data_IF_879257631634
#
_entry.id   IF_879257631634
#
_cell.length_a   1.000
_cell.length_b   1.000
_cell.length_c   1.000
_cell.angle_alpha   90.00
_cell.angle_beta   90.00
_cell.angle_gamma   90.00
#
_symmetry.space_group_name_H-M   'P 1'
#
loop_
_entity.id
_entity.type
_entity.pdbx_description
1 polymer ?
#
# COMPACT_ATOMS: atom_id res chain seq x y z
N UNK A 1 36.89 14.43 4.23
CA UNK A 1 35.94 13.98 3.57
C UNK A 1 35.16 12.55 3.86
N UNK A 2 35.86 12.05 4.36
CA UNK A 2 35.81 10.67 4.85
C UNK A 2 35.29 10.02 6.14
N UNK A 3 35.63 10.92 6.98
CA UNK A 3 34.81 10.62 8.12
C UNK A 3 33.18 11.11 7.95
N UNK A 4 33.01 12.24 7.51
CA UNK A 4 31.42 12.12 7.03
C UNK A 4 31.01 10.96 6.45
N UNK A 5 31.37 10.57 5.37
CA UNK A 5 31.38 9.30 4.69
C UNK A 5 31.25 8.32 5.26
N UNK A 6 32.04 7.95 6.50
CA UNK A 6 32.55 6.74 7.63
C UNK A 6 31.05 6.63 8.33
N UNK A 7 30.74 7.93 8.88
CA UNK A 7 29.86 8.25 9.64
C UNK A 7 28.61 7.92 8.73
N UNK A 8 28.27 8.50 7.91
CA UNK A 8 27.03 7.98 7.06
C UNK A 8 27.03 6.54 6.60
N UNK A 9 28.08 5.90 6.15
CA UNK A 9 27.50 4.58 6.20
C UNK A 9 28.00 3.66 7.37
N UNK A 10 28.33 3.96 8.71
CA UNK A 10 27.85 3.59 10.01
C UNK A 10 26.67 3.45 10.44
N UNK A 11 25.82 4.66 10.27
CA UNK A 11 24.70 5.22 10.61
C UNK A 11 23.81 4.20 9.67
N UNK A 12 24.11 4.15 8.40
CA UNK A 12 23.18 2.97 7.72
C UNK A 12 22.90 2.14 7.66
N UNK A 13 24.57 1.36 8.09
CA UNK A 13 24.49 0.17 8.71
C UNK A 13 23.59 0.00 9.54
N UNK A 14 23.86 0.53 10.99
CA UNK A 14 23.42 0.32 12.06
C UNK A 14 21.56 0.64 11.82
N UNK A 15 21.10 1.57 10.71
CA UNK A 15 19.89 1.85 10.10
C UNK A 15 19.38 1.15 10.13
N UNK A 16 19.87 0.38 8.65
CA UNK A 16 19.36 -1.23 8.05
C UNK A 16 19.70 -2.53 7.99
N UNK A 17 21.11 -2.76 8.68
CA UNK A 17 21.12 -4.39 9.46
C UNK A 17 20.20 -4.69 9.95
N UNK A 18 19.32 -5.81 9.26
CA UNK A 18 18.47 -6.12 10.52
C UNK A 18 18.74 -7.34 11.56
N UNK A 19 20.52 -7.45 11.40
CA UNK A 19 20.94 -8.36 12.36
C UNK A 19 21.14 -7.87 13.56
N UNK A 20 21.41 -6.24 13.72
CA UNK A 20 21.64 -5.64 14.67
C UNK A 20 20.23 -4.39 15.24
N UNK A 21 19.60 -4.04 14.35
CA UNK A 21 18.35 -3.70 14.80
C UNK A 21 16.94 -3.90 14.02
N UNK A 22 16.42 -5.36 14.34
CA UNK A 22 15.34 -6.05 14.34
C UNK A 22 14.21 -5.40 14.96
N UNK A 23 13.64 -3.98 13.50
CA UNK A 23 12.20 -3.25 14.13
C UNK A 23 11.65 -3.99 13.53
N UNK A 24 11.14 -5.49 13.99
CA UNK A 24 10.23 -6.57 13.85
C UNK A 24 10.37 -7.07 15.04
N UNK A 25 11.39 -7.63 15.97
CA UNK A 25 11.26 -7.99 17.19
C UNK A 25 10.75 -7.05 18.36
N UNK A 26 10.48 -5.68 17.97
CA UNK A 26 9.73 -3.94 18.71
C UNK A 26 8.79 -5.09 19.32
N UNK A 27 8.19 -4.54 20.07
CA UNK A 27 6.71 -4.89 20.70
C UNK A 27 6.38 -4.03 19.71
N UNK A 28 4.36 -4.59 19.43
CA UNK A 28 3.80 -3.97 18.77
C UNK A 28 3.43 -2.47 18.72
N UNK A 29 3.42 -2.10 19.96
CA UNK A 29 3.32 -0.82 20.58
C UNK A 29 4.02 -0.04 19.72
N UNK A 30 5.61 -0.59 20.36
CA UNK A 30 6.47 0.35 19.49
C UNK A 30 6.74 0.97 18.35
N UNK A 31 6.28 -0.28 17.87
CA UNK A 31 6.32 -0.12 16.24
C UNK A 31 5.02 0.39 15.40
N UNK A 32 4.14 0.18 15.90
CA UNK A 32 3.20 1.28 15.80
C UNK A 32 3.51 2.75 16.16
N UNK A 33 4.16 3.26 17.31
CA UNK A 33 4.92 4.17 17.58
C UNK A 33 5.92 4.63 16.70
N UNK A 34 7.00 4.05 15.71
CA UNK A 34 7.61 4.95 14.71
C UNK A 34 6.73 4.48 13.41
N UNK A 35 5.42 4.19 13.10
CA UNK A 35 5.09 4.42 12.16
C UNK A 35 4.43 5.67 12.47
N UNK A 36 3.84 6.15 13.01
CA UNK A 36 2.94 7.34 13.72
C UNK A 36 4.03 8.17 13.56
N UNK A 37 5.13 8.22 14.25
CA UNK A 37 6.32 9.05 14.07
C UNK A 37 6.97 9.71 12.74
N UNK A 38 7.12 8.54 12.16
CA UNK A 38 7.52 8.80 10.59
C UNK A 38 6.04 9.45 9.39
N UNK A 39 4.95 9.08 9.64
CA UNK A 39 3.95 9.92 9.38
C UNK A 39 3.46 11.22 9.68
N UNK A 40 4.39 11.40 10.66
CA UNK A 40 3.77 13.09 11.35
C UNK A 40 5.16 13.57 10.80
N UNK A 41 6.22 12.96 10.77
CA UNK A 41 7.35 13.65 9.79
C UNK A 41 7.26 13.96 8.57
N UNK A 42 6.64 13.22 7.45
CA UNK A 42 6.48 13.35 6.64
C UNK A 42 5.12 13.97 5.89
N UNK A 43 4.05 13.61 7.24
CA UNK A 43 3.09 14.99 6.74
C UNK A 43 3.47 16.77 7.33
N UNK A 44 4.43 16.74 7.83
CA UNK A 44 5.39 17.84 7.80
C UNK A 44 6.29 18.46 6.68
N UNK A 45 6.99 17.69 6.24
CA UNK A 45 8.10 17.85 4.84
C UNK A 45 7.28 18.23 4.07
N UNK A 46 5.90 17.41 3.40
CA UNK A 46 5.02 17.35 2.32
C UNK A 46 4.14 18.87 2.66
N UNK A 47 3.91 19.08 3.85
CA UNK A 47 2.89 20.58 4.05
C UNK A 47 4.05 21.76 3.40
N UNK A 48 5.22 21.26 3.87
CA UNK A 48 6.12 22.68 3.82
C UNK A 48 6.56 22.78 2.59
N UNK A 49 6.06 21.43 1.62
CA UNK A 49 6.69 21.61 0.07
C UNK A 49 5.14 22.18 -0.77
N UNK A 50 4.29 21.91 -0.45
CA UNK A 50 2.69 22.24 -1.26
C UNK A 50 2.45 23.86 -0.55
N UNK A 51 2.87 24.30 0.64
CA UNK A 51 1.90 25.03 1.42
C UNK A 51 3.19 26.85 1.40
N UNK A 52 3.00 27.81 1.01
CA UNK A 52 3.35 29.04 1.79
C UNK A 52 3.49 28.81 3.16
N UNK A 53 4.51 29.31 3.90
CA UNK A 53 4.90 30.00 5.10
C UNK A 53 3.53 30.42 6.02
N UNK A 54 2.80 31.22 4.95
CA UNK A 54 1.55 31.95 5.77
C UNK A 54 0.31 31.67 5.86
N UNK A 55 0.26 30.22 4.70
CA UNK A 55 -0.60 29.51 4.95
C UNK A 55 -0.50 27.96 5.40
N UNK A 56 0.59 27.84 5.81
CA UNK A 56 1.47 26.60 6.58
C UNK A 56 0.57 26.06 7.30
N UNK A 57 0.44 27.17 8.50
CA UNK A 57 -0.34 25.77 9.71
C UNK A 57 -1.60 25.56 9.09
N UNK A 58 -2.78 26.31 8.22
CA UNK A 58 -4.00 25.92 8.67
C UNK A 58 -3.60 24.34 7.25
N UNK A 59 -2.70 24.72 6.22
CA UNK A 59 -3.00 23.64 5.10
C UNK A 59 -2.14 22.47 5.97
N UNK A 60 -1.40 22.21 7.04
CA UNK A 60 -0.67 21.30 7.64
C UNK A 60 -1.78 20.90 8.32
N UNK A 61 -2.62 21.83 9.42
CA UNK A 61 -3.57 21.11 9.93
C UNK A 61 -4.69 20.17 9.16
N UNK A 62 -4.84 20.88 8.08
CA UNK A 62 -5.99 20.14 7.18
C UNK A 62 -5.69 19.04 6.49
N UNK A 63 -3.69 18.65 5.95
CA UNK A 63 -3.73 17.51 5.30
C UNK A 63 -3.28 16.80 6.64
N UNK A 64 -3.10 17.42 8.34
CA UNK A 64 -2.88 16.27 9.20
C UNK A 64 -4.33 15.82 9.67
N UNK A 65 -5.46 16.25 10.10
CA UNK A 65 -6.47 15.74 10.17
C UNK A 65 -7.40 14.56 9.15
N UNK A 66 -6.90 15.06 7.31
CA UNK A 66 -7.15 14.20 6.54
C UNK A 66 -6.19 12.73 7.01
N UNK A 67 -5.25 12.75 7.24
CA UNK A 67 -4.52 12.34 7.54
C UNK A 67 -4.59 10.93 8.23
N UNK A 68 -5.02 11.02 9.46
CA UNK A 68 -6.01 10.73 10.68
C UNK A 68 -6.98 10.00 10.57
N UNK A 69 -7.48 10.79 9.68
CA UNK A 69 -9.23 10.29 8.99
C UNK A 69 -9.10 8.93 8.42
N UNK A 70 -8.18 9.15 6.89
CA UNK A 70 -7.97 8.10 6.55
C UNK A 70 -7.28 6.57 7.18
N UNK A 71 -6.60 7.06 8.13
CA UNK A 71 -6.18 5.83 8.55
C UNK A 71 -7.45 4.90 9.99
N UNK A 72 -8.29 5.96 10.24
CA UNK A 72 -8.97 5.80 10.54
C UNK A 72 -10.22 4.68 10.00
N UNK A 73 -10.65 5.62 8.87
CA UNK A 73 -11.34 5.14 7.65
C UNK A 73 -11.28 3.53 7.15
N UNK A 74 -9.67 3.49 7.01
CA UNK A 74 -9.05 2.40 6.50
C UNK A 74 -9.67 1.23 7.57
N UNK A 75 -8.99 1.48 9.37
CA UNK A 75 -9.24 0.70 10.54
C UNK A 75 -10.46 0.09 10.76
N UNK A 76 -11.42 1.25 10.34
CA UNK A 76 -12.82 0.73 10.47
C UNK A 76 -13.44 0.13 9.40
N UNK A 77 -13.24 0.30 8.21
CA UNK A 77 -13.35 -0.80 6.84
C UNK A 77 -13.16 -1.86 7.10
N UNK A 78 -11.50 -2.26 7.80
CA UNK A 78 -11.13 -3.20 7.76
C UNK A 78 -11.54 -4.00 8.86
N UNK A 79 -12.07 -3.46 10.32
CA UNK A 79 -12.66 -4.28 11.20
C UNK A 79 -14.08 -4.74 11.15
N UNK A 80 -14.85 -3.70 10.18
CA UNK A 80 -16.30 -4.19 9.59
C UNK A 80 -16.28 -5.50 8.34
N UNK A 81 -14.96 -5.99 7.66
CA UNK A 81 -14.72 -6.72 7.10
C UNK A 81 -14.42 -8.25 8.20
N UNK A 82 -13.74 -7.78 9.13
CA UNK A 82 -13.48 -8.57 9.98
C UNK A 82 -14.76 -9.46 10.43
N UNK A 83 -15.27 -8.47 11.16
CA UNK A 83 -16.55 -8.94 11.79
C UNK A 83 -17.90 -9.57 10.66
N UNK A 84 -17.68 -8.95 9.97
CA UNK A 84 -18.26 -10.07 8.83
C UNK A 84 -17.96 -11.04 8.15
N UNK A 85 -16.63 -11.31 8.17
CA UNK A 85 -16.12 -12.67 8.05
C UNK A 85 -16.69 -13.81 9.50
N UNK A 86 -16.30 -13.00 10.57
CA UNK A 86 -16.29 -14.07 12.17
C UNK A 86 -18.15 -14.25 11.95
N UNK A 87 -19.11 -13.46 11.58
CA UNK A 87 -20.00 -13.90 11.37
C UNK A 87 -20.89 -14.68 9.84
N UNK A 88 -19.71 -14.57 9.21
CA UNK A 88 -20.74 -15.11 7.27
C UNK A 88 -21.00 -16.17 7.33
N UNK A 89 -22.51 -16.64 7.63
CA UNK A 89 -22.47 -17.64 7.88
C UNK A 89 -23.44 -17.76 6.12
N UNK A 90 -22.98 -18.70 5.45
CA UNK A 90 -22.79 -18.67 3.95
C UNK A 90 -24.56 -18.32 3.69
N UNK A 91 -24.96 -17.56 2.61
CA UNK A 91 -26.08 -18.06 1.90
C UNK A 91 -26.66 -18.64 1.51
N UNK A 92 -25.97 -20.03 1.59
CA UNK A 92 -25.71 -21.53 0.85
C UNK A 92 -26.05 -22.39 2.17
N UNK A 93 -25.44 -21.85 3.52
CA UNK A 93 -25.40 -22.48 4.77
C UNK A 93 -26.70 -22.54 5.42
N UNK A 94 -27.40 -21.06 5.31
CA UNK A 94 -28.87 -20.65 6.36
C UNK A 94 -29.98 -20.64 5.46
N UNK A 95 -29.78 -21.24 3.75
CA UNK A 95 -31.07 -21.25 3.01
C UNK A 95 -31.96 -20.06 3.26
N UNK A 96 -31.03 -19.08 3.85
CA UNK A 96 -31.94 -17.84 3.79
C UNK A 96 -31.81 -16.73 2.53
N UNK A 97 -32.57 -16.92 1.29
CA UNK A 97 -33.26 -16.58 0.34
C UNK A 97 -33.34 -15.29 -0.04
N UNK A 98 -33.28 -14.31 1.32
CA UNK A 98 -33.98 -12.83 0.76
C UNK A 98 -33.56 -12.40 -0.24
N UNK A 99 -34.55 -11.59 -1.03
CA UNK A 99 -34.25 -10.90 -2.48
C UNK A 99 -33.01 -10.20 -2.26
N UNK A 100 -32.71 -9.18 -0.54
CA UNK A 100 -31.71 -8.41 -1.13
C UNK A 100 -29.79 -9.46 -1.38
N UNK A 101 -30.37 -10.60 -0.31
CA UNK A 101 -29.23 -11.44 -0.37
C UNK A 101 -28.86 -11.86 -1.83
N UNK A 102 -29.73 -12.30 -2.78
CA UNK A 102 -29.54 -13.09 -3.77
C UNK A 102 -28.98 -11.58 -4.90
N UNK A 103 -29.02 -10.72 -4.91
CA UNK A 103 -28.87 -9.30 -5.57
C UNK A 103 -27.72 -9.32 -5.20
N UNK A 104 -26.98 -9.27 -4.36
CA UNK A 104 -26.01 -9.19 -3.23
C UNK A 104 -25.15 -10.53 -4.93
N UNK A 105 -25.61 -11.61 -4.50
CA UNK A 105 -24.38 -12.28 -5.05
C UNK A 105 -24.72 -12.55 -6.49
N UNK A 106 -26.04 -12.28 -7.36
CA UNK A 106 -26.00 -11.81 -8.79
C UNK A 106 -24.83 -10.39 -8.59
N UNK A 107 -24.78 -9.48 -8.41
CA UNK A 107 -24.02 -8.19 -8.21
C UNK A 107 -22.55 -8.72 -8.55
N UNK A 108 -22.38 -9.38 -7.48
CA UNK A 108 -20.60 -10.04 -7.25
C UNK A 108 -20.84 -10.78 -8.53
N UNK A 109 -21.37 -11.90 -9.03
CA UNK A 109 -21.24 -12.38 -10.26
C UNK A 109 -21.04 -11.69 -11.44
N UNK A 110 -22.05 -10.90 -12.08
CA UNK A 110 -21.44 -9.57 -12.91
C UNK A 110 -20.35 -8.91 -12.56
N UNK A 111 -20.14 -7.91 -11.27
CA UNK A 111 -19.17 -8.07 -11.61
C UNK A 111 -17.69 -8.15 -11.97
N UNK A 112 -17.43 -9.46 -11.14
CA UNK A 112 -16.54 -10.70 -11.55
C UNK A 112 -16.87 -10.60 -13.57
N UNK A 113 -17.73 -10.98 -13.96
CA UNK A 113 -17.56 -11.38 -15.30
C UNK A 113 -17.03 -9.59 -16.07
N UNK A 114 -17.49 -8.45 -15.46
CA UNK A 114 -17.13 -7.37 -16.16
C UNK A 114 -15.74 -7.26 -16.08
N UNK A 115 -15.50 -7.30 -14.64
CA UNK A 115 -14.00 -7.28 -14.70
C UNK A 115 -12.91 -8.40 -15.32
N UNK A 116 -13.28 -9.90 -15.38
CA UNK A 116 -12.79 -10.56 -15.82
C UNK A 116 -12.79 -10.32 -17.45
N UNK A 117 -13.70 -9.62 -18.30
CA UNK A 117 -13.81 -9.22 -19.63
C UNK A 117 -13.44 -7.82 -19.70
N UNK A 118 -12.95 -6.62 -18.42
CA UNK A 118 -12.15 -5.56 -18.62
C UNK A 118 -10.31 -6.03 -18.76
N UNK A 119 -10.16 -6.66 -17.69
CA UNK A 119 -8.51 -7.79 -18.23
C UNK A 119 -8.37 -8.36 -18.97
N UNK A 120 -9.46 -8.97 -19.85
CA UNK A 120 -9.40 -9.08 -21.09
C UNK A 120 -9.22 -8.65 -21.94
N UNK A 121 -9.74 -7.47 -22.34
CA UNK A 121 -9.34 -6.67 -22.93
C UNK A 121 -8.04 -5.32 -22.45
N UNK A 122 -7.18 -5.64 -21.40
CA UNK A 122 -6.35 -5.15 -21.09
C UNK A 122 -5.18 -6.21 -21.54
N UNK A 123 -5.23 -7.36 -21.60
CA UNK A 123 -4.67 -8.40 -21.66
C UNK A 123 -4.15 -8.52 -23.14
N UNK A 124 -5.33 -8.43 -23.95
CA UNK A 124 -5.62 -8.41 -25.39
C UNK A 124 -4.59 -6.95 -26.38
N UNK A 125 -4.13 -6.18 -25.41
CA UNK A 125 -3.74 -4.41 -25.80
C UNK A 125 -2.47 -4.27 -24.91
N UNK A 126 -2.01 -5.02 -24.09
CA UNK A 126 -0.90 -5.04 -23.69
C UNK A 126 0.45 -5.18 -24.86
N UNK A 127 0.80 -3.89 -25.10
CA UNK A 127 2.36 -3.52 -26.29
C UNK A 127 3.47 -4.17 -25.37
N UNK A 128 3.51 -4.96 -25.04
CA UNK A 128 4.84 -5.46 -24.32
C UNK A 128 4.81 -7.14 -24.19
N UNK A 129 5.66 -7.99 -24.99
CA UNK A 129 5.33 -9.73 -24.95
C UNK A 129 6.16 -10.07 -23.66
N UNK A 130 6.74 -9.32 -22.88
CA UNK A 130 7.63 -9.76 -22.04
C UNK A 130 6.94 -10.01 -20.49
N UNK A 131 7.33 -11.17 -20.52
CA UNK A 131 6.05 -11.99 -19.17
C UNK A 131 7.31 -11.36 -17.57
N UNK A 132 6.65 -11.25 -16.65
CA UNK A 132 7.08 -10.76 -15.00
C UNK A 132 7.87 -11.94 -14.75
N UNK A 133 8.79 -12.05 -14.86
CA UNK A 133 10.38 -12.80 -14.56
C UNK A 133 10.43 -13.01 -12.63
N UNK A 134 9.41 -11.98 -12.07
CA UNK A 134 9.79 -12.04 -10.32
C UNK A 134 10.54 -11.17 -9.87
N UNK A 135 11.04 -10.89 -8.57
CA UNK A 135 12.15 -9.99 -7.89
C UNK A 135 13.77 -10.19 -7.94
N UNK A 136 13.66 -11.58 -8.37
CA UNK A 136 14.96 -11.87 -8.12
C UNK A 136 16.15 -11.58 -9.54
N UNK A 137 15.40 -10.98 -10.50
CA UNK A 137 16.70 -10.37 -11.42
C UNK A 137 16.94 -8.83 -10.64
N UNK A 138 18.40 -8.56 -11.11
CA UNK A 138 18.72 -6.91 -10.65
C UNK A 138 17.94 -6.12 -11.44
N UNK A 139 17.96 -4.92 -11.31
CA UNK A 139 17.80 -3.64 -11.91
C UNK A 139 18.17 -4.11 -13.44
N UNK A 140 19.42 -3.90 -13.74
CA UNK A 140 20.31 -3.69 -14.82
C UNK A 140 19.66 -4.67 -15.90
N UNK A 141 19.70 -6.34 -15.96
CA UNK A 141 18.88 -6.86 -16.18
C UNK A 141 17.53 -7.22 -16.37
N UNK A 142 16.83 -6.63 -15.76
CA UNK A 142 15.37 -6.13 -16.38
C UNK A 142 15.54 -5.10 -17.39
N UNK A 143 16.67 -3.98 -17.36
CA UNK A 143 16.52 -2.88 -18.19
C UNK A 143 17.22 -3.63 -19.55
N UNK A 144 17.95 -4.68 -19.62
CA UNK A 144 18.88 -5.09 -20.54
C UNK A 144 17.79 -5.11 -22.02
N UNK A 145 16.55 -6.06 -21.87
CA UNK A 145 15.81 -6.18 -22.87
C UNK A 145 15.66 -5.36 -23.73
N UNK A 146 15.42 -4.22 -22.81
CA UNK A 146 14.56 -2.89 -23.24
C UNK A 146 15.64 -2.00 -24.64
N UNK A 147 16.92 -2.45 -23.91
CA UNK A 147 17.93 -1.96 -24.67
C UNK A 147 18.13 -2.29 -26.09
N UNK A 148 17.68 -3.61 -26.53
CA UNK A 148 17.92 -4.29 -27.85
C UNK A 148 16.99 -3.69 -28.77
N UNK A 149 17.35 -2.87 -29.34
CA UNK A 149 16.43 -2.36 -30.81
C UNK A 149 16.53 -3.81 -31.51
N UNK A 150 15.17 -4.24 -31.90
CA UNK A 150 14.48 -5.01 -32.82
C UNK A 150 15.13 -4.23 -34.19
N UNK A 151 16.27 -5.10 -34.33
CA UNK A 151 16.49 -4.96 -36.24
C UNK A 151 15.52 -5.23 -37.47
#
# INVERSE_FOLDING_TARGET
>A
MDSFKNWMIESANILFDDSKNDLRALPRSVRLQILLVLSFIWTTVFSLYVFSYATFALGWAGIYIAHVGLIFAVYWTFKQFHKAEEKSTSVFETKNFNPYKIMVVVFVIVFIFVFSKGIEVLTSTNSYEIPYEGPDKSAIEKWLPFTKKNN
#
